data_IF_609569564987
#
_entry.id   IF_609569564987
#
_cell.length_a   1.000
_cell.length_b   1.000
_cell.length_c   1.000
_cell.angle_alpha   90.00
_cell.angle_beta   90.00
_cell.angle_gamma   90.00
#
_symmetry.space_group_name_H-M   'P 1'
#
loop_
_entity.id
_entity.type
_entity.pdbx_description
1 polymer ?
#
# COMPACT_ATOMS: atom_id res chain seq x y z
N UNK A 1 23.01 -6.14 -2.54
CA UNK A 1 21.58 -5.77 -2.90
C UNK A 1 20.55 -6.01 -1.95
N UNK A 2 19.93 -5.49 -1.90
CA UNK A 2 18.65 -6.07 -0.42
C UNK A 2 17.58 -6.65 -1.80
N UNK A 3 17.05 -7.99 -1.37
CA UNK A 3 15.95 -8.66 -1.88
C UNK A 3 14.94 -9.06 -1.31
N UNK A 4 14.37 -8.14 -1.79
CA UNK A 4 12.41 -8.52 -1.44
C UNK A 4 11.22 -9.02 -2.30
N UNK A 5 10.68 -9.68 -1.63
CA UNK A 5 9.73 -10.90 -2.03
C UNK A 5 8.41 -9.87 -2.09
N UNK A 6 7.25 -9.70 -2.91
CA UNK A 6 5.96 -8.41 -2.95
C UNK A 6 5.28 -10.49 -3.01
N UNK A 7 4.89 -10.96 -2.12
CA UNK A 7 3.45 -12.05 -2.09
C UNK A 7 2.42 -11.45 -2.81
N UNK A 8 1.29 -11.09 -3.64
CA UNK A 8 0.12 -10.55 -3.80
C UNK A 8 -0.35 -11.23 -5.01
N UNK A 9 -1.11 -10.30 -5.89
CA UNK A 9 -2.01 -10.48 -6.44
C UNK A 9 -1.40 -10.90 -8.34
N UNK A 10 -0.38 -10.45 -8.10
CA UNK A 10 0.59 -10.26 -8.92
C UNK A 10 1.42 -8.97 -9.31
N UNK A 11 1.91 -8.82 -10.51
CA UNK A 11 2.46 -7.27 -10.71
C UNK A 11 2.02 -6.88 -12.30
N UNK A 12 2.18 -5.29 -12.52
CA UNK A 12 2.00 -4.84 -13.84
C UNK A 12 3.58 -4.49 -14.29
N UNK A 13 3.76 -5.35 -15.38
CA UNK A 13 5.25 -5.02 -15.67
C UNK A 13 5.56 -3.52 -15.92
N UNK A 14 4.10 -3.28 -17.02
CA UNK A 14 4.59 -1.67 -17.45
C UNK A 14 4.81 -0.77 -16.39
N UNK A 15 4.49 -0.78 -15.41
CA UNK A 15 4.63 0.07 -14.02
C UNK A 15 6.10 -0.23 -13.24
N UNK A 16 6.61 -1.96 -13.61
CA UNK A 16 7.79 -1.82 -13.32
C UNK A 16 9.22 -1.20 -13.66
N UNK A 17 9.14 -0.73 -15.06
CA UNK A 17 10.23 -0.48 -15.94
C UNK A 17 11.57 -0.14 -15.38
N UNK A 18 11.92 0.31 -14.24
CA UNK A 18 13.43 0.02 -13.98
C UNK A 18 13.64 -0.09 -12.93
N UNK A 19 13.34 -1.21 -12.49
CA UNK A 19 13.54 -2.21 -11.03
C UNK A 19 13.89 -3.23 -11.80
N UNK A 20 14.78 -4.17 -10.86
CA UNK A 20 15.63 -5.50 -11.06
C UNK A 20 14.32 -6.65 -10.25
N UNK A 21 13.75 -6.80 -11.07
CA UNK A 21 12.68 -8.20 -10.88
C UNK A 21 13.71 -9.46 -11.47
N UNK A 22 14.10 -10.14 -10.04
CA UNK A 22 15.40 -11.69 -10.32
C UNK A 22 14.57 -12.46 -10.71
N UNK A 23 13.22 -12.67 -10.11
CA UNK A 23 12.54 -13.80 -9.93
C UNK A 23 10.95 -13.96 -10.40
N UNK A 24 10.16 -14.57 -10.51
CA UNK A 24 8.59 -14.14 -10.63
C UNK A 24 7.90 -15.89 -10.82
N UNK A 25 7.05 -15.95 -10.06
CA UNK A 25 6.35 -17.35 -10.08
C UNK A 25 4.70 -17.13 -9.14
N UNK A 26 3.87 -17.90 -9.45
CA UNK A 26 2.53 -18.17 -9.53
C UNK A 26 2.17 -19.32 -8.55
N UNK A 27 1.35 -19.29 -7.84
CA UNK A 27 0.81 -19.86 -6.83
C UNK A 27 -0.64 -19.95 -6.52
N UNK A 28 -1.41 -20.73 -7.70
CA UNK A 28 -2.95 -20.10 -7.35
C UNK A 28 -3.90 -21.23 -7.08
N UNK A 29 -4.68 -21.37 -6.38
CA UNK A 29 -5.49 -22.29 -6.51
C UNK A 29 -6.57 -22.56 -6.98
N UNK A 30 -6.69 -23.75 -7.73
CA UNK A 30 -7.69 -24.21 -8.97
C UNK A 30 -7.92 -25.45 -8.69
N UNK A 31 -9.20 -25.89 -9.46
CA UNK A 31 -9.52 -27.67 -9.37
C UNK A 31 -8.85 -28.14 -8.06
N UNK A 32 -9.23 -27.78 -7.21
CA UNK A 32 -8.35 -28.56 -5.81
C UNK A 32 -6.94 -28.89 -5.83
N UNK A 33 -6.29 -28.10 -6.61
CA UNK A 33 -4.76 -27.93 -6.64
C UNK A 33 -4.35 -26.70 -6.63
N UNK A 34 -3.09 -27.06 -6.53
CA UNK A 34 -2.35 -25.23 -7.01
C UNK A 34 -1.32 -25.81 -8.38
N UNK A 35 -1.64 -24.68 -9.17
CA UNK A 35 -1.31 -24.83 -9.96
C UNK A 35 -0.17 -23.58 -9.79
N UNK A 36 1.15 -24.14 -10.71
CA UNK A 36 2.36 -23.42 -10.21
C UNK A 36 2.51 -23.27 -12.09
N UNK A 37 2.71 -21.77 -12.00
CA UNK A 37 2.99 -21.45 -13.20
C UNK A 37 4.41 -20.02 -13.30
N UNK A 38 4.69 -19.14 -14.51
CA UNK A 38 5.35 -17.86 -14.56
C UNK A 38 4.58 -16.67 -14.96
N UNK A 39 3.11 -16.82 -14.60
CA UNK A 39 2.17 -15.88 -14.84
C UNK A 39 1.63 -15.12 -13.70
N UNK A 40 2.79 -13.92 -13.59
CA UNK A 40 2.22 -13.13 -12.50
C UNK A 40 1.84 -11.52 -12.71
N UNK A 41 0.95 -11.96 -14.14
CA UNK A 41 0.10 -10.46 -14.12
C UNK A 41 -0.90 -10.28 -13.14
N UNK A 42 -0.57 -9.04 -12.79
CA UNK A 42 -1.63 -8.46 -11.83
C UNK A 42 -3.02 -7.79 -12.47
N UNK A 43 -4.07 -8.94 -12.19
CA UNK A 43 -5.53 -8.24 -13.15
C UNK A 43 -5.90 -7.88 -11.87
N UNK A 44 -5.82 -8.07 -10.55
CA UNK A 44 -6.05 -6.87 -9.62
C UNK A 44 -5.90 -5.55 -9.16
N UNK A 45 -4.69 -5.46 -9.65
CA UNK A 45 -3.83 -4.24 -8.93
C UNK A 45 -2.84 -3.96 -7.93
N UNK A 46 -3.56 -5.19 -7.04
CA UNK A 46 -3.19 -4.94 -5.63
C UNK A 46 -1.51 -4.86 -4.96
N UNK A 47 -1.33 -6.11 -5.88
CA UNK A 47 -0.10 -6.35 -5.75
C UNK A 47 0.83 -5.44 -6.45
N UNK A 48 0.51 -4.55 -7.70
CA UNK A 48 1.29 -3.72 -8.25
C UNK A 48 0.80 -2.30 -7.26
N UNK A 49 -0.20 -2.16 -6.72
CA UNK A 49 0.11 -0.96 -5.78
C UNK A 49 0.86 -1.23 -4.51
N UNK A 50 0.72 -1.86 -4.05
CA UNK A 50 1.38 -2.81 -2.91
C UNK A 50 2.98 -2.11 -3.45
N UNK A 51 3.24 -2.67 -4.39
CA UNK A 51 4.99 -2.53 -5.34
C UNK A 51 5.33 -0.94 -5.29
N UNK A 52 4.03 -0.50 -5.95
CA UNK A 52 4.03 1.55 -6.15
C UNK A 52 4.70 1.77 -4.92
N UNK A 53 4.01 1.45 -3.42
CA UNK A 53 4.20 2.05 -2.01
C UNK A 53 5.64 1.63 -1.70
N UNK A 54 6.13 0.09 -1.76
CA UNK A 54 6.81 -0.17 -1.33
C UNK A 54 8.60 0.77 -2.31
N UNK A 55 8.39 0.73 -3.52
CA UNK A 55 9.37 1.47 -4.15
C UNK A 55 9.17 2.77 -4.59
N UNK A 56 8.29 3.27 -3.28
CA UNK A 56 8.32 4.74 -3.61
C UNK A 56 9.53 5.83 -3.80
N UNK A 57 10.39 5.15 -3.54
CA UNK A 57 11.71 6.43 -2.98
C UNK A 57 12.77 5.73 -4.11
N UNK A 58 12.36 4.94 -5.26
CA UNK A 58 13.71 4.65 -6.16
C UNK A 58 14.55 3.76 -5.56
N UNK A 59 14.70 2.60 -4.29
CA UNK A 59 16.06 2.14 -3.62
C UNK A 59 16.40 1.50 -4.98
N UNK A 60 17.61 1.30 -5.21
CA UNK A 60 18.58 -0.07 -5.67
C UNK A 60 17.77 -1.32 -5.11
N UNK A 61 16.92 -2.21 -5.39
CA UNK A 61 16.74 -3.32 -4.84
C UNK A 61 16.56 -4.00 -5.81
N UNK A 62 16.56 -5.94 -5.55
CA UNK A 62 16.17 -6.54 -6.54
C UNK A 62 14.87 -7.07 -5.82
N UNK A 63 13.75 -7.24 -6.73
CA UNK A 63 12.43 -8.00 -6.70
C UNK A 63 12.32 -9.21 -7.23
N UNK A 64 11.47 -9.92 -5.77
CA UNK A 64 10.76 -11.21 -6.65
C UNK A 64 9.40 -11.69 -6.59
N UNK A 65 8.65 -11.58 -7.35
CA UNK A 65 7.03 -11.27 -7.19
C UNK A 65 6.53 -12.55 -7.15
N UNK A 66 5.39 -12.55 -6.33
CA UNK A 66 4.83 -14.05 -5.96
C UNK A 66 3.57 -13.82 -6.15
N UNK A 67 2.96 -14.08 -7.19
CA UNK A 67 1.33 -14.58 -7.28
C UNK A 67 0.65 -15.57 -6.60
N UNK A 68 -0.25 -15.41 -5.44
CA UNK A 68 -0.78 -16.24 -4.84
C UNK A 68 -2.32 -15.33 -5.34
N UNK A 69 -2.74 -14.65 -5.38
CA UNK A 69 -4.07 -13.69 -5.29
C UNK A 69 -4.57 -13.80 -6.80
N UNK A 70 -6.06 -13.89 -7.03
CA UNK A 70 -6.60 -14.09 -8.24
C UNK A 70 -7.03 -12.70 -8.72
N UNK A 71 -7.96 -12.36 -9.61
CA UNK A 71 -8.27 -11.31 -9.73
C UNK A 71 -9.53 -11.06 -8.85
N UNK A 72 -9.74 -11.40 -8.13
CA UNK A 72 -11.09 -11.20 -6.83
C UNK A 72 -10.26 -10.83 -5.49
N UNK A 73 -8.83 -10.90 -5.50
CA UNK A 73 -8.19 -10.56 -4.29
C UNK A 73 -8.47 -12.06 -3.49
N UNK A 74 -8.27 -13.04 -4.00
CA UNK A 74 -8.74 -14.56 -2.96
C UNK A 74 -7.76 -15.06 -3.82
N UNK A 75 -6.83 -15.73 -2.68
CA UNK A 75 -6.22 -16.47 -2.61
C UNK A 75 -6.46 -18.01 -1.65
N UNK A 76 -5.47 -18.90 -1.61
CA UNK A 76 -5.47 -20.38 -0.66
C UNK A 76 -4.63 -20.43 -0.05
N UNK A 77 -4.17 -20.57 1.33
CA UNK A 77 -3.20 -20.80 2.65
C UNK A 77 -2.60 -22.00 1.62
N UNK A 78 -2.95 -22.89 1.22
CA UNK A 78 -1.45 -23.85 0.65
C UNK A 78 -0.89 -23.31 -0.77
N UNK A 79 -1.63 -22.01 -1.23
CA UNK A 79 -0.75 -21.45 -2.24
C UNK A 79 0.40 -20.45 -1.47
N UNK A 80 0.19 -20.02 -0.16
CA UNK A 80 0.95 -19.29 0.37
C UNK A 80 1.94 -19.85 0.74
N UNK A 81 1.89 -21.17 1.17
CA UNK A 81 2.85 -22.59 1.93
C UNK A 81 3.49 -22.28 1.05
N UNK A 82 2.88 -23.31 -0.39
CA UNK A 82 3.93 -23.18 -1.26
C UNK A 82 4.93 -22.23 -1.98
N UNK A 83 4.46 -20.77 -1.92
CA UNK A 83 5.25 -19.64 -1.98
C UNK A 83 6.21 -19.26 -1.23
N UNK A 84 5.96 -19.31 0.32
CA UNK A 84 6.84 -19.50 1.25
C UNK A 84 7.79 -20.46 1.02
N UNK A 85 7.60 -21.69 0.80
CA UNK A 85 8.56 -22.71 0.44
C UNK A 85 9.54 -23.11 -0.57
N UNK A 86 8.85 -21.91 -1.88
CA UNK A 86 9.98 -21.28 -3.10
C UNK A 86 10.42 -20.62 -2.41
N UNK A 87 10.21 -19.41 -1.52
CA UNK A 87 11.10 -18.14 -1.37
C UNK A 87 12.51 -19.01 -0.54
N UNK A 88 12.01 -19.75 0.41
CA UNK A 88 12.79 -20.05 1.34
C UNK A 88 14.31 -20.93 0.61
N UNK A 89 13.93 -21.77 -0.55
CA UNK A 89 15.05 -22.15 -1.27
C UNK A 89 15.62 -21.10 -2.07
N UNK A 90 15.79 -19.62 -1.89
CA UNK A 90 16.40 -18.06 -2.73
C UNK A 90 17.29 -16.98 -1.52
N UNK A 91 17.51 -16.87 -2.08
CA UNK A 91 18.47 -15.77 -0.81
C UNK A 91 17.77 -14.94 -1.17
N UNK A 92 16.47 -14.25 -0.28
CA UNK A 92 15.60 -13.08 -0.05
C UNK A 92 16.20 -12.42 1.67
N UNK A 93 15.55 -11.24 1.72
CA UNK A 93 15.95 -10.23 3.11
C UNK A 93 14.70 -10.16 3.47
N UNK A 94 13.87 -9.53 2.58
CA UNK A 94 11.84 -9.24 3.33
C UNK A 94 11.50 -10.14 2.72
N UNK A 95 10.19 -10.50 2.95
CA UNK A 95 9.00 -10.54 2.31
C UNK A 95 7.25 -9.99 2.74
N UNK A 96 7.23 -9.49 1.61
CA UNK A 96 6.43 -8.26 2.13
C UNK A 96 4.75 -8.90 2.21
N UNK A 97 4.28 -9.11 2.67
CA UNK A 97 2.12 -9.93 2.88
C UNK A 97 1.26 -9.38 3.07
N UNK A 98 0.79 -8.23 2.16
CA UNK A 98 -0.37 -7.76 2.09
C UNK A 98 -1.47 -8.29 2.23
N UNK A 99 -1.24 -9.72 2.68
CA UNK A 99 -2.68 -10.20 2.67
C UNK A 99 -2.94 -11.47 4.23
N UNK A 100 -4.02 -12.16 4.53
CA UNK A 100 -4.16 -12.62 5.27
C UNK A 100 -5.37 -13.62 5.32
N UNK A 101 -5.43 -15.16 6.29
CA UNK A 101 -6.23 -15.72 6.14
C UNK A 101 -6.87 -15.81 7.59
N UNK A 102 -8.04 -15.90 7.83
CA UNK A 102 -8.50 -16.25 8.86
C UNK A 102 -8.44 -17.57 9.71
N UNK A 103 -8.39 -18.75 8.46
CA UNK A 103 -8.41 -20.26 8.51
C UNK A 103 -7.17 -20.45 9.41
N UNK A 104 -7.58 -21.86 10.19
CA UNK A 104 -6.54 -22.28 10.90
C UNK A 104 -6.32 -23.71 10.31
N UNK A 105 -7.32 -24.24 9.10
CA UNK A 105 -6.86 -25.03 8.78
C UNK A 105 -4.91 -25.81 8.47
N UNK A 106 -4.32 -24.79 7.79
CA UNK A 106 -2.82 -25.19 7.72
C UNK A 106 -2.34 -24.71 8.53
N UNK A 107 -2.40 -24.38 10.00
CA UNK A 107 -1.94 -23.05 10.64
C UNK A 107 -0.35 -24.05 10.99
N UNK A 108 -0.39 -25.13 11.21
CA UNK A 108 0.57 -25.57 11.92
C UNK A 108 1.82 -25.26 10.54
N UNK A 109 1.32 -25.65 9.49
CA UNK A 109 2.28 -26.05 8.64
C UNK A 109 2.90 -24.20 8.17
N UNK A 110 1.90 -23.44 8.27
CA UNK A 110 1.88 -21.85 7.59
C UNK A 110 3.10 -21.50 8.83
N UNK A 111 3.24 -22.03 10.29
CA UNK A 111 3.90 -21.35 11.37
C UNK A 111 5.41 -22.18 11.22
N UNK A 112 5.57 -23.36 10.55
CA UNK A 112 6.75 -24.26 10.75
C UNK A 112 7.58 -23.35 9.10
N UNK A 113 6.96 -23.07 7.93
CA UNK A 113 7.47 -22.45 7.15
C UNK A 113 8.05 -20.92 7.27
N UNK A 114 7.25 -20.38 8.30
CA UNK A 114 7.32 -18.36 8.76
C UNK A 114 8.49 -19.03 10.05
N UNK A 115 8.74 -19.79 10.74
CA UNK A 115 9.64 -19.76 11.39
C UNK A 115 10.99 -20.36 11.11
N UNK A 116 11.33 -21.14 10.03
CA UNK A 116 12.16 -21.70 9.11
C UNK A 116 13.00 -20.49 8.08
N UNK A 117 11.84 -19.89 7.94
CA UNK A 117 12.30 -18.38 7.24
C UNK A 117 13.02 -17.81 8.22
N UNK A 118 12.93 -17.17 9.07
CA UNK A 118 13.43 -16.47 10.58
C UNK A 118 14.57 -17.20 10.97
N UNK A 119 15.00 -18.60 11.05
CA UNK A 119 15.66 -19.05 11.48
C UNK A 119 16.87 -18.89 10.44
N UNK A 120 16.46 -18.90 9.33
CA UNK A 120 17.73 -18.22 7.88
C UNK A 120 17.74 -16.96 8.02
N UNK A 121 17.12 -15.70 8.59
CA UNK A 121 17.21 -14.25 8.75
C UNK A 121 16.13 -13.40 7.97
N UNK A 122 15.31 -14.38 7.36
CA UNK A 122 14.30 -13.61 6.63
C UNK A 122 13.53 -12.61 7.48
N UNK A 123 12.91 -11.38 7.19
CA UNK A 123 11.98 -10.33 7.69
C UNK A 123 11.13 -10.71 6.84
N UNK A 124 9.55 -11.37 7.94
CA UNK A 124 8.40 -11.29 7.09
C UNK A 124 7.53 -10.33 8.10
N UNK A 125 6.99 -9.78 6.61
CA UNK A 125 6.35 -8.31 7.11
C UNK A 125 4.76 -8.66 6.66
N UNK A 126 3.83 -8.85 7.66
CA UNK A 126 2.32 -9.13 7.08
C UNK A 126 1.46 -8.51 7.72
N UNK A 127 0.49 -7.48 6.64
CA UNK A 127 -1.06 -6.91 7.16
C UNK A 127 -1.83 -8.12 7.70
N UNK A 128 -2.33 -6.88 9.01
CA UNK A 128 -3.32 -7.31 9.35
C UNK A 128 -4.92 -7.90 8.56
N UNK A 129 -5.88 -8.43 8.77
CA UNK A 129 -7.16 -8.29 7.86
C UNK A 129 -7.66 -6.82 7.98
N UNK A 130 -8.43 -6.27 7.49
CA UNK A 130 -9.20 -4.95 7.64
C UNK A 130 -10.22 -5.37 8.37
N UNK A 131 -10.55 -6.68 8.65
CA UNK A 131 -11.86 -6.72 9.84
C UNK A 131 -11.34 -6.87 11.07
N UNK A 132 -10.02 -6.92 11.25
CA UNK A 132 -9.45 -7.21 12.45
C UNK A 132 -9.77 -8.36 13.04
N UNK A 133 -9.95 -9.53 12.49
CA UNK A 133 -10.15 -10.65 13.34
C UNK A 133 -8.41 -11.48 13.06
N UNK A 134 -9.04 -12.62 13.48
CA UNK A 134 -7.39 -13.33 13.83
C UNK A 134 -7.07 -13.72 11.76
N UNK A 135 -6.03 -13.51 11.93
CA UNK A 135 -5.04 -12.86 10.88
C UNK A 135 -3.48 -13.52 10.99
N UNK A 136 -3.96 -14.68 10.41
CA UNK A 136 -2.56 -15.34 10.18
C UNK A 136 -1.71 -15.16 8.33
N UNK A 137 -1.01 -14.52 8.36
CA UNK A 137 0.77 -15.07 9.08
C UNK A 137 0.62 -14.31 10.10
N UNK A 138 0.26 -12.83 9.99
CA UNK A 138 0.54 -11.37 11.23
C UNK A 138 0.83 -11.80 12.45
N UNK A 139 -0.23 -12.63 12.98
CA UNK A 139 -0.30 -12.66 13.82
C UNK A 139 0.64 -13.99 14.75
N UNK A 140 1.80 -14.18 14.12
CA UNK A 140 2.63 -15.80 14.24
C UNK A 140 3.86 -15.44 14.65
N UNK A 141 4.66 -15.62 16.12
CA UNK A 141 5.75 -15.37 16.51
C UNK A 141 7.15 -15.03 15.60
N UNK A 142 7.17 -15.74 14.28
CA UNK A 142 8.24 -15.49 13.35
C UNK A 142 7.71 -14.46 12.45
N UNK A 143 6.39 -13.96 12.69
CA UNK A 143 5.87 -12.58 11.70
C UNK A 143 6.09 -10.84 12.36
N UNK A 144 6.29 -9.93 11.99
CA UNK A 144 6.17 -9.03 11.87
C UNK A 144 4.89 -8.32 11.76
N UNK A 145 3.55 -8.23 12.19
CA UNK A 145 2.38 -7.88 12.33
C UNK A 145 1.96 -6.65 11.98
N UNK A 146 1.76 -6.12 10.94
CA UNK A 146 1.45 -4.64 10.27
C UNK A 146 -0.06 -4.77 11.10
N UNK A 147 -0.67 -3.38 11.02
CA UNK A 147 -1.92 -2.87 10.98
C UNK A 147 -1.68 -1.27 11.02
N UNK A 148 -3.05 -0.40 10.25
CA UNK A 148 -2.72 0.59 9.71
C UNK A 148 -3.16 1.50 10.88
N UNK A 149 -2.85 2.44 10.64
CA UNK A 149 -3.68 3.79 11.71
C UNK A 149 -3.30 5.76 10.63
N UNK A 150 -4.39 6.32 10.63
CA UNK A 150 -3.65 7.45 10.03
C UNK A 150 -2.60 8.66 10.75
N UNK A 151 -1.57 8.49 10.40
CA UNK A 151 -0.72 9.00 11.34
C UNK A 151 -0.01 10.62 10.62
N UNK A 152 0.20 11.17 11.43
CA UNK A 152 0.80 12.63 10.89
C UNK A 152 2.02 12.70 9.63
N UNK A 153 2.82 11.79 10.15
CA UNK A 153 4.07 11.50 8.86
C UNK A 153 3.93 10.36 8.32
N UNK A 154 4.28 9.84 6.83
CA UNK A 154 3.90 8.84 6.47
C UNK A 154 5.10 7.45 6.83
N UNK A 155 6.28 8.39 6.70
CA UNK A 155 7.86 7.65 7.28
C UNK A 155 7.23 7.28 9.01
N UNK A 156 6.85 7.76 9.68
CA UNK A 156 6.87 7.32 10.99
C UNK A 156 5.88 5.77 10.87
N UNK A 157 6.19 5.40 12.28
CA UNK A 157 5.34 4.02 12.73
C UNK A 157 6.28 4.03 14.07
N UNK A 158 5.19 3.13 14.56
CA UNK A 158 5.14 2.67 16.07
C UNK A 158 5.41 0.94 16.09
N UNK A 159 6.43 1.00 17.32
CA UNK A 159 6.26 -0.77 17.59
C UNK A 159 6.38 -0.93 18.68
N UNK A 160 5.32 -2.24 19.22
CA UNK A 160 5.28 -2.80 20.12
C UNK A 160 5.72 -4.31 20.46
N UNK A 161 6.88 -4.80 20.85
CA UNK A 161 7.67 -5.79 20.51
C UNK A 161 6.78 -6.91 21.43
N UNK A 162 5.93 -6.56 22.56
CA UNK A 162 5.53 -7.81 23.04
C UNK A 162 3.84 -7.61 22.45
N UNK A 163 3.64 -7.40 21.44
CA UNK A 163 2.05 -7.48 21.29
C UNK A 163 2.21 -8.46 19.67
N UNK A 164 1.48 -9.19 19.71
CA UNK A 164 0.95 -10.25 18.18
C UNK A 164 0.88 -9.54 17.25
N UNK A 165 0.59 -8.10 17.00
CA UNK A 165 0.87 -7.00 16.20
C UNK A 165 1.67 -6.17 16.20
N UNK A 166 2.99 -5.74 16.00
CA UNK A 166 3.90 -5.79 16.57
C UNK A 166 3.85 -4.02 16.25
N UNK A 167 3.65 -3.71 14.69
CA UNK A 167 3.53 -2.29 14.20
C UNK A 167 2.46 -1.69 13.56
N UNK A 168 2.47 -0.40 14.17
CA UNK A 168 1.19 0.22 13.65
C UNK A 168 1.71 1.55 12.82
N UNK A 169 1.62 1.45 11.14
CA UNK A 169 2.21 2.01 9.76
C UNK A 169 1.35 3.30 9.22
N UNK A 170 1.55 4.22 8.57
CA UNK A 170 0.58 4.95 7.74
C UNK A 170 -0.49 4.10 6.75
N UNK A 171 -2.09 4.17 7.04
CA UNK A 171 -2.94 3.80 6.20
C UNK A 171 -3.26 4.70 5.52
N UNK A 172 -3.07 5.84 5.66
CA UNK A 172 -4.07 7.21 4.57
C UNK A 172 -3.41 6.50 3.05
N UNK A 173 -4.89 6.48 2.33
CA UNK A 173 -4.90 6.40 1.16
C UNK A 173 -3.66 6.96 0.35
N UNK A 174 -3.26 6.83 -0.85
CA UNK A 174 -1.79 7.37 -1.84
C UNK A 174 -2.65 7.05 -3.05
N UNK A 175 -1.99 8.22 -3.87
CA UNK A 175 -2.27 7.64 -5.20
C UNK A 175 -1.59 7.02 -5.99
N UNK A 176 -2.24 6.33 -6.70
CA UNK A 176 -1.16 5.09 -7.15
C UNK A 176 -1.91 5.02 -9.02
N UNK A 177 -0.79 4.60 -9.52
CA UNK A 177 -1.51 4.08 -11.10
C UNK A 177 -1.74 2.71 -11.03
N UNK A 178 -2.52 2.60 -12.35
CA UNK A 178 -2.51 1.22 -12.93
C UNK A 178 -2.26 1.12 -14.24
N UNK A 179 -2.34 -0.09 -15.13
CA UNK A 179 -1.56 -0.32 -16.38
C UNK A 179 -1.99 0.80 -17.30
N UNK A 180 -3.30 1.56 -17.31
CA UNK A 180 -4.28 2.45 -18.08
C UNK A 180 -3.23 3.50 -17.86
N UNK A 181 -2.62 3.90 -16.94
CA UNK A 181 -1.77 5.12 -16.39
C UNK A 181 -3.16 5.65 -15.57
N UNK A 182 -4.26 4.79 -15.31
CA UNK A 182 -5.07 5.85 -14.65
C UNK A 182 -5.01 5.75 -13.37
N UNK A 183 -4.91 6.60 -12.58
CA UNK A 183 -4.76 7.07 -11.13
C UNK A 183 -5.79 6.56 -10.27
N UNK A 184 -5.75 5.97 -9.19
CA UNK A 184 -6.59 6.01 -8.10
C UNK A 184 -5.42 5.59 -6.23
N UNK A 185 -6.67 5.73 -5.10
CA UNK A 185 -6.32 5.67 -4.53
C UNK A 185 -5.93 4.25 -3.23
N UNK A 186 -5.03 3.78 -2.75
CA UNK A 186 -5.06 2.56 -2.26
C UNK A 186 -4.28 2.69 -0.46
N UNK A 187 -5.05 2.22 0.03
CA UNK A 187 -4.82 2.73 1.52
C UNK A 187 -4.96 1.40 2.23
N UNK A 188 -5.50 1.89 3.57
CA UNK A 188 -5.94 0.62 4.44
C UNK A 188 -4.84 -0.59 5.01
N UNK A 189 -4.87 -1.58 5.53
CA UNK A 189 -3.56 -2.12 6.26
C UNK A 189 -2.99 -3.07 5.31
N UNK A 190 -3.47 -2.80 3.97
CA UNK A 190 -1.93 -3.12 2.61
C UNK A 190 -1.19 -2.42 2.36
N UNK A 191 -1.85 -1.21 2.27
CA UNK A 191 -0.72 0.00 2.68
C UNK A 191 0.02 0.34 3.44
N UNK A 192 -0.61 0.35 4.79
CA UNK A 192 0.16 0.49 5.33
C UNK A 192 1.66 -0.78 6.08
N UNK A 193 1.38 -2.04 6.09
CA UNK A 193 2.14 -2.99 5.64
C UNK A 193 3.55 -2.57 4.11
N UNK A 194 3.21 -2.53 2.79
CA UNK A 194 3.82 -1.83 2.17
C UNK A 194 4.95 -0.56 2.79
N UNK A 195 4.10 0.01 3.30
CA UNK A 195 4.55 1.75 3.65
C UNK A 195 5.95 0.85 4.78
N UNK A 196 5.43 -0.12 5.73
CA UNK A 196 6.53 0.13 6.47
C UNK A 196 7.76 -0.63 5.67
N UNK A 197 7.36 -1.80 4.95
CA UNK A 197 8.53 -2.25 4.03
C UNK A 197 9.36 -0.88 3.40
N UNK A 198 8.47 -0.20 2.91
CA UNK A 198 9.54 0.83 2.36
C UNK A 198 10.47 1.61 3.36
N UNK A 199 9.69 1.96 4.45
CA UNK A 199 10.46 2.14 5.55
C UNK A 199 11.69 1.38 6.20
N UNK A 200 11.29 0.04 6.43
CA UNK A 200 12.06 -0.63 6.64
C UNK A 200 13.35 -0.75 5.55
N UNK A 201 13.56 -0.90 4.36
CA UNK A 201 14.20 -0.95 3.06
C UNK A 201 15.60 0.05 2.75
N UNK A 202 14.88 1.23 3.95
CA UNK A 202 15.47 2.60 3.79
C UNK A 202 16.40 2.49 4.97
N UNK A 203 16.16 1.75 6.22
CA UNK A 203 16.81 1.58 7.24
C UNK A 203 18.08 0.65 7.78
N UNK A 204 17.34 -0.14 6.32
CA UNK A 204 18.53 -1.59 6.37
C UNK A 204 19.24 -1.75 5.72
N UNK A 205 20.46 -2.74 4.93
CA UNK A 205 21.45 -3.44 4.20
C UNK A 205 21.27 -5.11 4.37
N UNK A 206 21.62 -5.69 2.95
CA UNK A 206 21.91 -7.18 3.03
C UNK A 206 22.48 -7.76 3.60
N UNK A 207 23.88 -7.15 4.65
CA UNK A 207 24.23 -7.79 5.44
C UNK A 207 23.56 -7.75 6.82
N UNK A 208 22.42 -6.86 7.51
CA UNK A 208 21.97 -6.84 8.88
C UNK A 208 21.71 -8.78 9.22
N UNK A 209 21.91 -8.75 10.25
CA UNK A 209 21.24 -9.91 11.10
C UNK A 209 19.63 -9.53 11.95
N UNK A 210 19.17 -10.54 11.66
CA UNK A 210 17.64 -10.26 12.13
C UNK A 210 17.81 -9.73 13.29
N UNK A 211 18.73 -10.03 14.54
CA UNK A 211 18.70 -9.32 15.88
C UNK A 211 18.57 -7.88 15.34
N UNK A 212 19.99 -7.41 14.56
CA UNK A 212 19.92 -5.96 14.33
C UNK A 212 18.89 -5.32 13.47
N UNK A 213 18.19 -5.83 12.74
CA UNK A 213 17.02 -5.42 12.40
C UNK A 213 15.94 -4.82 13.52
N UNK A 214 15.75 -6.03 14.30
CA UNK A 214 14.89 -5.44 15.38
C UNK A 214 15.32 -4.31 16.38
N UNK A 215 16.23 -4.37 16.23
CA UNK A 215 17.03 -3.23 17.53
C UNK A 215 16.84 -1.99 16.55
N UNK A 216 17.03 -1.72 15.27
CA UNK A 216 16.75 -0.74 14.39
C UNK A 216 15.32 -0.39 14.34
N UNK A 217 14.36 -1.38 14.02
CA UNK A 217 12.67 -1.22 14.53
C UNK A 217 12.26 -0.57 15.48
N UNK A 218 13.35 -0.44 16.48
CA UNK A 218 13.15 -0.13 17.99
C UNK A 218 13.75 1.30 18.00
N UNK A 219 14.86 1.57 17.86
CA UNK A 219 15.15 2.53 17.77
C UNK A 219 14.50 3.85 16.86
N UNK A 220 14.45 3.27 15.85
CA UNK A 220 13.52 4.37 14.97
C UNK A 220 12.50 4.61 15.03
N UNK A 221 11.66 3.67 15.98
CA UNK A 221 9.92 4.14 16.18
C UNK A 221 9.56 4.97 17.26
N UNK A 222 8.49 5.43 16.09
CA UNK A 222 8.25 7.31 17.14
C UNK A 222 7.43 6.47 18.33
N UNK A 223 7.18 5.43 19.02
CA UNK A 223 6.31 4.89 19.60
C UNK A 223 6.82 3.88 20.29
N UNK A 224 7.38 3.30 21.48
CA UNK A 224 7.10 2.13 22.01
C UNK A 224 6.39 0.78 22.10
N UNK A 225 5.07 1.29 22.80
CA UNK A 225 3.36 1.42 22.83
C UNK A 225 2.46 1.73 22.36
N UNK A 226 1.28 1.18 21.82
CA UNK A 226 0.23 1.77 21.39
C UNK A 226 -1.52 0.82 21.95
N UNK A 227 -2.23 1.97 21.97
CA UNK A 227 -3.31 0.86 22.33
C UNK A 227 -4.70 1.38 21.27
N UNK A 228 -5.52 0.24 21.17
CA UNK A 228 -6.62 0.08 20.46
C UNK A 228 -7.11 1.77 20.00
N UNK A 229 -7.56 2.17 21.54
CA UNK A 229 -8.43 3.50 21.69
C UNK A 229 -7.23 4.87 21.14
N UNK A 230 -6.19 5.10 20.44
CA UNK A 230 -5.84 5.67 19.54
C UNK A 230 -5.86 6.06 18.02
N UNK A 231 -6.19 4.39 17.48
CA UNK A 231 -6.84 4.37 16.46
C UNK A 231 -7.36 5.27 16.02
N UNK A 232 -7.49 6.41 14.51
CA UNK A 232 -8.46 7.12 14.26
C UNK A 232 -8.17 7.01 12.93
N UNK A 233 -9.33 6.40 12.26
CA UNK A 233 -9.48 5.92 11.04
C UNK A 233 -10.25 7.37 10.32
N UNK A 234 -10.74 7.83 10.86
CA UNK A 234 -12.03 8.90 10.42
C UNK A 234 -11.01 9.84 9.34
N UNK A 235 -11.19 9.83 8.16
CA UNK A 235 -10.91 10.88 7.24
C UNK A 235 -12.18 11.60 7.32
N UNK A 236 -11.78 12.90 7.93
CA UNK A 236 -12.78 13.78 7.43
C UNK A 236 -13.08 14.42 6.11
N UNK A 237 -14.22 13.91 5.72
CA UNK A 237 -14.94 14.11 4.34
C UNK A 237 -15.82 15.35 4.81
N UNK A 238 -16.38 15.58 5.62
CA UNK A 238 -17.07 16.99 5.95
C UNK A 238 -16.74 18.02 6.32
N UNK A 239 -14.85 18.40 6.22
CA UNK A 239 -14.44 19.45 6.35
C UNK A 239 -15.06 20.13 5.66
N UNK A 240 -15.03 21.49 6.17
CA UNK A 240 -15.15 22.95 5.24
C UNK A 240 -14.06 23.42 4.73
N UNK A 241 -13.51 23.84 3.49
CA UNK A 241 -12.61 24.84 3.12
C UNK A 241 -13.06 25.84 3.30
N UNK A 242 -11.90 26.53 3.36
CA UNK A 242 -12.33 28.54 2.67
C UNK A 242 -11.87 28.27 1.34
N UNK A 243 -13.10 29.14 0.68
CA UNK A 243 -13.02 29.69 -0.77
C UNK A 243 -11.30 30.44 -0.72
N UNK A 244 -10.62 30.33 -1.38
CA UNK A 244 -9.14 30.29 -2.57
C UNK A 244 -9.82 31.81 -3.83
N UNK A 245 -8.73 32.15 -3.69
CA UNK A 245 -9.42 33.76 -4.64
C UNK A 245 -9.07 32.76 -6.33
N UNK A 246 -10.19 32.88 -6.84
CA UNK A 246 -9.88 32.36 -8.28
C UNK A 246 -9.41 32.68 -9.25
N UNK A 247 -8.09 32.80 -9.37
CA UNK A 247 -7.40 32.58 -10.54
C UNK A 247 -7.55 32.18 -11.62
N UNK A 248 -6.37 31.85 -12.95
CA UNK A 248 -6.89 31.13 -14.03
C UNK A 248 -6.45 29.66 -13.37
N UNK A 249 -5.47 29.41 -12.51
CA UNK A 249 -4.81 28.00 -12.51
C UNK A 249 -6.21 27.16 -11.38
N UNK A 250 -6.86 27.94 -10.78
CA UNK A 250 -7.77 27.58 -9.83
C UNK A 250 -9.33 27.16 -10.65
N UNK A 251 -9.44 28.37 -11.72
CA UNK A 251 -10.98 27.98 -12.42
C UNK A 251 -10.37 26.84 -13.24
N UNK A 252 -9.32 26.37 -13.78
CA UNK A 252 -8.94 25.21 -14.90
C UNK A 252 -8.82 24.36 -13.98
N UNK A 253 -8.45 24.18 -12.46
CA UNK A 253 -8.94 23.00 -12.04
C UNK A 253 -10.20 22.60 -11.87
N UNK A 254 -11.20 23.57 -11.48
CA UNK A 254 -12.33 23.63 -11.03
C UNK A 254 -13.17 22.81 -12.22
N UNK A 255 -12.69 23.64 -13.42
CA UNK A 255 -13.34 23.05 -14.61
C UNK A 255 -13.80 21.71 -15.01
N UNK A 256 -12.24 21.20 -14.57
CA UNK A 256 -11.76 19.81 -15.30
C UNK A 256 -12.71 18.93 -13.68
N UNK A 257 -12.80 19.24 -12.48
CA UNK A 257 -13.43 18.52 -11.48
C UNK A 257 -15.07 18.66 -12.09
N UNK A 258 -15.69 20.18 -12.25
CA UNK A 258 -16.94 19.87 -12.77
C UNK A 258 -17.27 19.09 -14.33
N UNK A 259 -16.39 18.90 -14.83
CA UNK A 259 -16.69 18.53 -16.31
C UNK A 259 -16.79 16.77 -15.66
N UNK A 260 -16.20 16.16 -14.93
CA UNK A 260 -15.90 15.12 -14.62
C UNK A 260 -16.46 14.70 -13.88
N UNK A 261 -17.31 15.25 -12.75
CA UNK A 261 -18.12 14.85 -11.59
C UNK A 261 -19.73 15.03 -12.04
N UNK A 262 -19.68 15.78 -13.03
CA UNK A 262 -20.99 16.27 -13.69
C UNK A 262 -21.67 17.37 -12.94
N UNK A 263 -20.98 18.49 -11.94
CA UNK A 263 -21.49 19.00 -11.27
C UNK A 263 -22.37 20.15 -11.69
N UNK A 264 -23.35 20.00 -11.18
CA UNK A 264 -24.76 21.36 -11.37
C UNK A 264 -24.63 22.25 -10.73
N UNK A 265 -24.78 24.20 -11.56
CA UNK A 265 -25.03 25.12 -11.26
C UNK A 265 -25.30 25.16 -9.65
N UNK A 266 -26.09 24.28 -9.30
CA UNK A 266 -26.64 25.09 -7.91
C UNK A 266 -25.86 24.54 -7.54
N UNK A 267 -24.44 23.47 -7.31
CA UNK A 267 -23.98 22.42 -6.38
C UNK A 267 -22.46 23.03 -6.26
N UNK A 268 -22.37 23.61 -7.56
CA UNK A 268 -20.85 24.56 -7.66
C UNK A 268 -20.48 25.75 -6.24
N UNK A 269 -21.15 25.85 -5.80
CA UNK A 269 -20.87 26.69 -4.01
C UNK A 269 -20.66 25.46 -3.16
N UNK A 270 -20.78 24.55 -2.99
CA UNK A 270 -20.60 23.13 -1.94
C UNK A 270 -19.44 22.90 -2.47
N UNK A 271 -19.39 22.56 -3.86
CA UNK A 271 -17.65 22.02 -4.47
C UNK A 271 -16.46 22.96 -4.16
N UNK A 272 -16.75 24.36 -3.60
CA UNK A 272 -15.91 25.19 -3.06
C UNK A 272 -15.59 24.64 -1.88
N UNK A 273 -15.88 24.53 -1.38
CA UNK A 273 -16.26 23.94 0.94
C UNK A 273 -16.12 23.11 0.97
N UNK A 274 -16.56 21.64 0.00
CA UNK A 274 -16.70 20.42 0.35
C UNK A 274 -15.53 19.78 -0.14
N UNK A 275 -15.38 18.21 0.69
CA UNK A 275 -14.37 17.41 -0.11
C UNK A 275 -14.82 16.63 -1.49
N UNK A 276 -13.88 16.51 -2.23
CA UNK A 276 -14.32 15.67 -3.70
C UNK A 276 -14.59 14.47 -3.10
N UNK A 277 -14.01 13.58 -2.00
CA UNK A 277 -14.71 12.55 -1.59
C UNK A 277 -16.33 12.60 -1.18
N UNK A 278 -16.69 13.70 -0.98
CA UNK A 278 -18.36 14.00 -0.18
C UNK A 278 -18.87 12.86 -0.95
N UNK A 279 -19.75 11.93 -1.26
CA UNK A 279 -20.56 11.17 -1.26
C UNK A 279 -21.79 11.70 -2.66
N UNK A 280 -22.14 12.95 -2.11
CA UNK A 280 -22.88 14.05 -2.85
C UNK A 280 -22.23 13.80 -4.61
N UNK A 281 -21.18 13.49 -4.52
CA UNK A 281 -20.33 14.01 -6.01
C UNK A 281 -20.27 12.83 -6.84
N UNK A 282 -20.95 11.96 -6.58
CA UNK A 282 -20.94 10.19 -7.47
C UNK A 282 -19.13 9.56 -7.52
N UNK A 283 -18.27 10.25 -6.83
CA UNK A 283 -16.99 10.07 -6.73
C UNK A 283 -16.73 8.64 -6.99
N UNK A 284 -16.07 8.07 -8.21
CA UNK A 284 -15.96 6.31 -8.20
C UNK A 284 -14.45 6.42 -9.05
N UNK A 285 -13.83 5.49 -8.34
CA UNK A 285 -12.57 4.98 -8.66
C UNK A 285 -11.95 5.50 -10.88
N UNK A 286 -12.80 5.47 -10.80
CA UNK A 286 -12.31 6.08 -12.72
C UNK A 286 -12.40 7.61 -13.00
N UNK A 287 -13.51 8.13 -11.97
CA UNK A 287 -13.48 9.56 -12.18
C UNK A 287 -12.61 9.96 -11.45
N UNK A 288 -11.98 9.40 -10.52
CA UNK A 288 -10.82 9.90 -9.75
C UNK A 288 -9.57 10.03 -10.84
N UNK A 289 -9.33 8.65 -11.07
CA UNK A 289 -8.45 8.52 -12.59
C UNK A 289 -8.39 9.29 -13.62
N UNK A 290 -9.91 10.13 -14.29
CA UNK A 290 -9.69 10.78 -14.74
C UNK A 290 -9.54 12.19 -14.43
N UNK A 291 -9.95 12.65 -13.28
CA UNK A 291 -9.40 14.01 -12.60
C UNK A 291 -8.20 13.85 -12.68
N UNK A 292 -7.18 13.14 -11.50
CA UNK A 292 -5.92 13.22 -11.66
C UNK A 292 -4.96 13.25 -13.07
N UNK A 293 -5.33 12.62 -14.12
CA UNK A 293 -4.78 12.50 -15.50
C UNK A 293 -5.08 13.79 -16.76
N UNK A 294 -6.36 13.95 -15.96
CA UNK A 294 -6.91 15.53 -17.17
C UNK A 294 -5.52 16.57 -16.18
N UNK A 295 -5.75 16.62 -14.71
CA UNK A 295 -5.27 17.58 -13.80
C UNK A 295 -3.32 17.24 -14.60
N UNK A 296 -3.02 16.50 -14.67
CA UNK A 296 -1.63 15.67 -14.66
C UNK A 296 -1.14 15.93 -16.54
N UNK A 297 -1.78 16.18 -16.87
CA UNK A 297 -1.45 16.68 -18.53
C UNK A 297 -2.02 18.04 -18.72
N UNK A 298 -2.89 18.58 -18.51
CA UNK A 298 -3.52 20.18 -18.20
C UNK A 298 -1.92 20.82 -17.52
N UNK A 299 -1.58 20.46 -16.62
CA UNK A 299 -0.61 20.90 -15.85
C UNK A 299 0.83 20.94 -16.01
N UNK A 300 1.25 19.85 -16.52
CA UNK A 300 2.35 19.47 -16.85
C UNK A 300 3.20 18.88 -15.41
N UNK A 301 2.56 18.09 -14.90
CA UNK A 301 2.62 17.53 -13.35
C UNK A 301 2.79 16.40 -13.94
N UNK A 302 3.51 15.74 -12.82
CA UNK A 302 3.57 14.05 -12.60
C UNK A 302 3.24 13.35 -11.21
N UNK A 303 2.45 12.93 -11.10
CA UNK A 303 2.12 12.63 -9.76
C UNK A 303 3.01 11.53 -9.67
N UNK A 304 3.60 10.60 -10.00
CA UNK A 304 4.38 9.57 -9.70
C UNK A 304 5.68 9.66 -9.35
N UNK A 305 6.32 10.66 -9.39
CA UNK A 305 7.15 11.49 -8.74
C UNK A 305 7.18 11.62 -7.31
N UNK A 306 6.01 11.50 -6.19
CA UNK A 306 6.57 11.84 -5.21
C UNK A 306 4.65 11.12 -4.19
N UNK A 307 4.98 10.70 -3.39
CA UNK A 307 3.76 10.00 -2.49
C UNK A 307 2.79 11.49 -2.55
N UNK A 308 1.36 11.28 -3.20
CA UNK A 308 0.32 12.07 -2.77
C UNK A 308 -0.59 11.12 -1.88
N UNK A 309 -0.71 11.60 -0.92
CA UNK A 309 -1.52 11.38 0.17
C UNK A 309 -2.75 11.72 0.11
N UNK A 310 -3.81 11.60 0.30
CA UNK A 310 -5.45 11.83 -0.13
C UNK A 310 -5.33 13.25 0.69
N UNK A 311 -5.48 13.05 1.99
CA UNK A 311 -5.89 14.84 2.53
C UNK A 311 -5.07 15.61 2.08
N UNK A 312 -3.88 15.28 1.30
CA UNK A 312 -2.95 16.56 0.36
C UNK A 312 -3.92 16.90 -1.03
N UNK A 313 -5.02 16.41 -1.68
CA UNK A 313 -5.80 16.61 -2.77
C UNK A 313 -7.54 16.15 -2.57
N UNK A 314 -7.71 16.50 -1.21
CA UNK A 314 -9.19 15.76 -0.66
C UNK A 314 -10.09 17.55 -1.37
N UNK A 315 -9.85 18.47 -1.53
CA UNK A 315 -10.58 19.45 -2.19
C UNK A 315 -9.90 20.53 -3.19
N UNK A 316 -10.83 20.83 -3.84
CA UNK A 316 -10.50 21.85 -5.17
C UNK A 316 -9.03 22.99 -4.06
N UNK A 317 -9.66 23.11 -3.05
CA UNK A 317 -8.38 24.56 -2.36
C UNK A 317 -6.72 23.26 -2.36
N UNK A 318 -7.59 22.22 -1.95
CA UNK A 318 -5.66 21.94 -1.29
C UNK A 318 -5.24 20.97 -2.92
N UNK A 319 -6.00 20.49 -3.93
CA UNK A 319 -5.67 20.27 -5.49
C UNK A 319 -4.65 21.60 -6.18
N UNK A 320 -5.42 22.84 -5.60
CA UNK A 320 -4.24 23.79 -6.11
C UNK A 320 -3.42 24.09 -5.52
N UNK A 321 -3.89 24.13 -3.82
CA UNK A 321 -2.26 24.01 -3.24
C UNK A 321 -1.06 23.47 -3.90
N UNK A 322 -1.85 22.14 -4.19
CA UNK A 322 -0.65 21.29 -4.69
C UNK A 322 0.33 21.17 -6.19
N UNK A 323 -0.77 21.48 -6.88
CA UNK A 323 -0.49 22.57 -8.21
C UNK A 323 0.76 23.00 -8.23
N UNK A 324 -0.08 24.67 -7.83
CA UNK A 324 1.13 25.70 -7.60
C UNK A 324 2.23 25.51 -6.76
N UNK A 325 2.57 24.08 -6.04
CA UNK A 325 3.88 23.88 -5.45
C UNK A 325 3.78 24.74 -3.84
N UNK A 326 2.71 24.91 -3.50
CA UNK A 326 2.43 25.38 -2.05
C UNK A 326 2.41 24.45 -1.16
N UNK A 327 3.17 23.35 -0.97
CA UNK A 327 2.96 22.33 -0.31
C UNK A 327 2.71 23.11 1.45
N UNK A 328 1.92 23.07 1.94
CA UNK A 328 1.49 22.97 3.41
C UNK A 328 2.41 21.62 4.20
#
# INVERSE_FOLDING_TARGET
MLKVAIIDSGIDWDILKNNEVIDSKSFLYKNKKIEINDNVIDESYHGTFCYQVINEEHIPIEYIIIKILNKKNEGHSLGLIQALRYLYKKKIDIINLSLATVSDKYLLELNHICEKLKEKGVIIISSLSNSMKLSYPARLPSVIGVVGNILKHSNEYWYSPNKKIQIVSDCMPVLVKNKNGLYTFFGGNSKASAKFTNILINLINSNNKYESVIDIIEKNSKKSFWETSEFDYTIKIDKIYHPIEEDIVFKELKDIVIDVLKITNSENGKLLTHSLFNPTWGMTKEKAGEIFNNIEIKFNLDFSKKEVRMNRVESLSTLYNFIIGELV
#
